data_IF_923642357047
#
_entry.id   IF_923642357047
#
_cell.length_a   1.000
_cell.length_b   1.000
_cell.length_c   1.000
_cell.angle_alpha   90.00
_cell.angle_beta   90.00
_cell.angle_gamma   90.00
#
_symmetry.space_group_name_H-M   'P 1'
#
loop_
_entity.id
_entity.type
_entity.pdbx_description
1 polymer ?
#
# COMPACT_ATOMS: atom_id res chain seq x y z
N UNK A 1 -5.84 6.68 10.10
CA UNK A 1 -6.29 5.58 9.51
C UNK A 1 -6.59 4.01 10.45
N UNK A 2 -7.87 3.62 10.20
CA UNK A 2 -7.77 2.52 11.49
C UNK A 2 -7.13 1.47 10.47
N UNK A 3 -6.48 0.50 11.69
CA UNK A 3 -5.01 -0.29 11.16
C UNK A 3 -5.54 -1.35 10.86
N UNK A 4 -6.36 -2.16 11.41
CA UNK A 4 -7.69 -3.20 11.13
C UNK A 4 -8.38 -2.59 9.41
N UNK A 5 -8.86 -1.78 9.30
CA UNK A 5 -9.08 -1.33 8.14
C UNK A 5 -7.82 -1.70 6.94
N UNK A 6 -6.98 -1.04 7.09
CA UNK A 6 -6.26 -1.09 6.24
C UNK A 6 -5.46 -2.55 6.02
N UNK A 7 -5.25 -2.94 6.87
CA UNK A 7 -4.92 -4.43 6.77
C UNK A 7 -5.71 -5.53 5.96
N UNK A 8 -6.98 -4.86 6.51
CA UNK A 8 -8.12 -5.82 5.57
C UNK A 8 -8.17 -5.59 4.12
N UNK A 9 -8.11 -4.41 3.72
CA UNK A 9 -8.03 -4.03 2.43
C UNK A 9 -6.88 -4.43 1.86
N UNK A 10 -5.27 -4.67 2.26
CA UNK A 10 -4.51 -5.08 1.96
C UNK A 10 -4.42 -6.98 1.50
N UNK A 11 -4.76 -7.42 2.58
CA UNK A 11 -4.83 -8.18 2.49
C UNK A 11 -6.38 -9.09 1.22
N UNK A 12 -7.33 -8.65 1.25
CA UNK A 12 -7.85 -8.71 0.68
C UNK A 12 -7.20 -8.29 -1.48
N UNK A 13 -6.72 -7.08 -1.27
CA UNK A 13 -6.11 -6.77 -2.57
C UNK A 13 -5.03 -7.52 -2.82
N UNK A 14 -4.09 -8.75 -1.78
CA UNK A 14 -3.27 -9.77 -2.21
C UNK A 14 -4.29 -11.06 -3.05
N UNK A 15 -5.06 -11.26 -1.92
CA UNK A 15 -5.82 -12.33 -2.40
C UNK A 15 -6.50 -12.19 -3.81
N UNK A 16 -7.05 -11.05 -4.10
CA UNK A 16 -7.73 -10.46 -5.18
C UNK A 16 -6.78 -10.91 -6.38
N UNK A 17 -5.38 -10.51 -6.19
CA UNK A 17 -4.06 -10.46 -7.45
C UNK A 17 -3.75 -11.81 -7.35
N UNK A 18 -2.95 -12.78 -6.36
CA UNK A 18 -2.49 -13.42 -6.31
C UNK A 18 -3.09 -14.70 -6.42
N UNK A 19 -3.72 -15.86 -6.92
CA UNK A 19 -4.28 -16.90 -6.72
C UNK A 19 -3.68 -17.61 -5.41
N UNK A 20 -2.28 -17.54 -5.12
CA UNK A 20 -1.00 -18.29 -4.60
C UNK A 20 -1.71 -18.22 -3.23
N UNK A 21 -1.15 -16.74 -2.99
CA UNK A 21 -1.83 -15.98 -1.93
C UNK A 21 -2.93 -16.56 -1.30
N UNK A 22 -4.20 -16.11 -2.17
CA UNK A 22 -5.52 -16.46 -1.44
C UNK A 22 -5.41 -17.99 -0.94
N UNK A 23 -4.98 -19.03 -1.41
CA UNK A 23 -4.96 -20.70 -1.00
C UNK A 23 -3.65 -20.58 0.45
N UNK A 24 -2.49 -20.01 0.32
CA UNK A 24 -1.47 -19.81 1.01
C UNK A 24 -2.01 -19.06 2.15
N UNK A 25 -2.77 -18.25 2.66
CA UNK A 25 -3.76 -17.28 3.56
C UNK A 25 -4.66 -17.44 3.89
N UNK A 26 -4.99 -19.09 3.68
CA UNK A 26 -6.04 -19.69 3.98
C UNK A 26 -5.92 -20.09 5.20
N UNK A 27 -7.16 -19.38 6.37
CA UNK A 27 -6.91 -19.51 7.94
C UNK A 27 -6.08 -18.91 8.74
N UNK A 28 -5.14 -18.20 8.08
CA UNK A 28 -3.89 -17.51 8.96
C UNK A 28 -4.11 -16.47 9.76
N UNK A 29 -4.27 -16.36 11.58
CA UNK A 29 -4.14 -15.48 12.46
C UNK A 29 -3.27 -14.15 11.69
N UNK A 30 -3.83 -12.83 12.49
CA UNK A 30 -3.83 -11.44 11.77
C UNK A 30 -2.17 -11.47 12.36
N UNK A 31 -1.32 -12.05 13.14
CA UNK A 31 -0.39 -12.23 13.56
C UNK A 31 0.90 -12.72 12.67
N UNK A 32 0.25 -13.61 11.62
CA UNK A 32 1.22 -14.23 10.79
C UNK A 32 0.87 -13.72 9.43
N UNK A 33 -0.12 -13.28 9.40
CA UNK A 33 -0.48 -12.31 8.02
C UNK A 33 0.62 -10.97 7.96
N UNK A 34 0.57 -10.08 9.66
CA UNK A 34 1.43 -9.35 9.53
C UNK A 34 2.96 -9.18 9.47
N UNK A 35 3.23 -10.54 9.63
CA UNK A 35 4.85 -10.74 9.63
C UNK A 35 5.05 -11.13 7.78
N UNK A 36 4.21 -11.70 7.36
CA UNK A 36 4.31 -12.65 5.99
C UNK A 36 5.36 -11.15 5.21
N UNK A 37 5.74 -11.79 4.31
CA UNK A 37 6.58 -10.66 2.72
C UNK A 37 5.20 -11.01 1.12
N UNK A 38 5.51 -10.11 0.68
CA UNK A 38 5.18 -10.12 -0.28
C UNK A 38 5.31 -11.15 -1.47
N UNK A 39 6.39 -10.98 -1.48
CA UNK A 39 7.12 -12.24 -2.29
C UNK A 39 7.06 -13.51 -1.86
N UNK A 40 6.95 -13.62 -0.98
CA UNK A 40 7.03 -15.84 -0.28
C UNK A 40 5.48 -15.73 -0.17
N UNK A 41 4.33 -14.79 -0.73
CA UNK A 41 3.07 -15.07 -1.12
C UNK A 41 3.24 -14.71 -2.37
N UNK A 42 4.32 -15.20 -3.57
CA UNK A 42 4.49 -15.28 -4.53
C UNK A 42 4.11 -13.84 -5.75
N UNK A 43 3.51 -12.58 -5.05
CA UNK A 43 3.34 -11.04 -5.19
C UNK A 43 4.90 -11.13 -6.13
N UNK A 44 4.72 -10.98 -7.37
CA UNK A 44 5.69 -10.03 -8.28
C UNK A 44 5.65 -9.11 -8.35
N UNK A 45 6.47 -8.09 -9.09
CA UNK A 45 6.73 -6.35 -9.30
C UNK A 45 5.59 -6.16 -9.95
N UNK A 46 4.86 -6.37 -11.17
CA UNK A 46 3.66 -6.36 -11.59
C UNK A 46 2.14 -6.09 -10.70
N UNK A 47 2.39 -7.60 -9.87
CA UNK A 47 1.08 -7.83 -8.75
C UNK A 47 1.80 -6.70 -7.81
N UNK A 48 2.47 -6.15 -7.57
CA UNK A 48 2.96 -5.04 -6.27
C UNK A 48 1.80 -3.94 -6.80
N UNK A 49 2.43 -3.31 -7.96
CA UNK A 49 1.23 -2.25 -8.41
C UNK A 49 0.08 -2.37 -8.77
N UNK A 50 -0.17 -4.14 -8.85
CA UNK A 50 -1.80 -3.63 -8.86
C UNK A 50 -2.68 -4.13 -7.36
N UNK A 51 -2.15 -4.74 -6.59
CA UNK A 51 -2.46 -4.58 -5.09
C UNK A 51 -1.81 -2.68 -4.43
N UNK A 52 -1.18 -2.20 -5.30
CA UNK A 52 -1.35 -0.88 -4.44
C UNK A 52 -2.23 0.12 -5.13
N UNK A 53 -3.04 0.08 -6.04
CA UNK A 53 -3.88 0.65 -6.58
C UNK A 53 -4.80 -0.05 -5.86
N UNK A 54 -5.36 -1.08 -5.83
CA UNK A 54 -6.10 -1.57 -5.28
C UNK A 54 -6.53 -0.83 -3.71
N UNK A 55 -5.61 -0.73 -3.35
CA UNK A 55 -6.00 -0.21 -1.63
C UNK A 55 -6.13 0.66 -1.61
N UNK A 56 -4.78 1.66 -2.56
CA UNK A 56 -4.81 3.24 -2.76
C UNK A 56 -6.96 3.16 -3.41
N UNK A 57 -7.06 2.83 -3.83
CA UNK A 57 -8.73 3.08 -4.29
C UNK A 57 -9.57 2.94 -3.49
N UNK A 58 -9.61 1.62 -2.89
CA UNK A 58 -10.21 1.40 -1.90
C UNK A 58 -10.08 2.50 -0.24
N UNK A 59 -9.13 2.91 -0.14
CA UNK A 59 -9.28 3.46 1.32
C UNK A 59 -9.17 5.30 1.01
N UNK A 60 -9.52 5.54 -0.47
CA UNK A 60 -9.72 6.81 -0.91
C UNK A 60 -8.08 7.34 -0.67
N UNK A 61 -6.96 7.12 -0.74
CA UNK A 61 -5.88 7.73 -0.53
C UNK A 61 -5.08 7.84 -1.62
N UNK A 62 -4.91 8.77 -2.05
CA UNK A 62 -3.47 9.11 -3.28
C UNK A 62 -1.97 9.64 -2.63
N UNK A 63 -1.22 8.22 -3.44
CA UNK A 63 0.28 8.66 -2.95
C UNK A 63 0.90 7.87 -4.02
N UNK A 64 2.18 8.25 -4.20
CA UNK A 64 3.17 7.57 -5.42
C UNK A 64 3.13 6.27 -4.98
N UNK A 65 3.01 5.67 -6.43
CA UNK A 65 3.86 4.30 -6.21
C UNK A 65 5.15 3.83 -6.00
N UNK A 66 5.79 4.88 -5.63
CA UNK A 66 7.74 4.82 -4.92
C UNK A 66 7.49 5.07 -3.56
N UNK A 67 6.04 5.60 -2.88
CA UNK A 67 6.25 5.04 -1.44
C UNK A 67 5.88 3.55 -1.09
N UNK A 68 4.71 3.24 -1.76
CA UNK A 68 4.51 1.61 -1.65
C UNK A 68 5.39 0.65 -1.79
N UNK A 69 6.26 1.20 -2.91
CA UNK A 69 7.48 -0.29 -2.98
C UNK A 69 8.43 0.06 -2.14
N UNK A 70 8.56 0.89 -1.27
CA UNK A 70 9.55 0.84 -0.34
C UNK A 70 9.57 0.03 0.91
N UNK A 71 8.13 -0.86 1.85
CA UNK A 71 7.82 -1.93 2.23
C UNK A 71 7.59 -2.90 1.62
N UNK A 72 7.96 -4.10 1.94
CA UNK A 72 7.74 -5.07 1.60
C UNK A 72 7.26 -5.99 2.20
N UNK A 73 6.74 -5.63 3.31
CA UNK A 73 6.36 -7.07 4.68
C UNK A 73 4.72 -6.13 4.55
N UNK A 74 3.87 -6.96 5.12
CA UNK A 74 2.43 -6.83 5.39
C UNK A 74 2.31 -5.62 6.64
N UNK A 75 3.04 -5.79 7.83
CA UNK A 75 3.13 -4.90 9.13
C UNK A 75 3.71 -3.20 8.25
N UNK A 76 4.96 -3.59 7.29
CA UNK A 76 5.41 -2.02 7.10
C UNK A 76 4.41 -1.22 6.12
N UNK A 77 3.87 -2.11 5.28
CA UNK A 77 2.74 -1.47 4.36
C UNK A 77 1.46 -0.89 5.05
N UNK A 78 1.17 -1.64 6.09
CA UNK A 78 0.10 -1.59 7.43
C UNK A 78 0.38 0.01 7.83
N UNK A 79 1.22 0.47 8.11
CA UNK A 79 2.12 0.99 9.05
C UNK A 79 2.03 2.61 8.22
N UNK A 80 2.75 1.88 6.91
CA UNK A 80 2.94 3.59 6.19
C UNK A 80 1.41 3.80 5.55
N UNK A 81 0.66 3.28 5.68
CA UNK A 81 -1.11 3.57 4.97
C UNK A 81 -1.38 4.20 6.47
N UNK A 82 -1.10 3.90 7.83
CA UNK A 82 -1.61 4.32 8.59
C UNK A 82 -1.12 6.07 8.77
N UNK A 83 0.36 5.61 8.39
CA UNK A 83 0.92 7.26 9.00
C UNK A 83 0.84 8.04 7.81
N UNK A 84 0.05 8.01 6.59
CA UNK A 84 -0.38 8.65 5.28
C UNK A 84 -1.53 9.84 5.66
N UNK A 85 -1.79 9.65 6.79
CA UNK A 85 -2.92 10.51 7.68
C UNK A 85 -1.95 12.35 7.92
N UNK A 86 -0.63 12.47 7.28
CA UNK A 86 -0.62 13.84 7.80
C UNK A 86 -1.51 14.83 6.32
N UNK A 87 -1.74 15.84 6.96
CA UNK A 87 -2.06 16.92 6.30
C UNK A 87 -1.16 17.69 6.28
N UNK A 88 -0.03 16.87 4.46
CA UNK A 88 0.86 17.81 4.06
C UNK A 88 -0.07 18.51 2.64
N UNK A 89 0.05 19.60 3.06
CA UNK A 89 -0.82 20.71 2.41
C UNK A 89 0.12 20.61 1.30
N UNK A 90 -0.17 20.25 0.25
CA UNK A 90 1.09 20.04 -1.28
C UNK A 90 0.60 22.18 -1.58
N UNK A 91 1.59 23.00 -1.02
CA UNK A 91 1.26 24.08 -1.16
C UNK A 91 2.41 23.60 -2.63
N UNK A 92 1.82 23.47 -3.80
CA UNK A 92 2.20 23.60 -5.41
C UNK A 92 2.76 25.26 -5.13
N UNK A 93 4.22 25.33 -4.83
CA UNK A 93 4.81 26.67 -4.78
C UNK A 93 4.63 26.82 -6.56
N UNK A 94 3.94 27.37 -6.68
CA UNK A 94 3.63 28.32 -7.91
C UNK A 94 5.46 28.85 -8.05
N UNK A 95 6.30 28.19 -9.05
CA UNK A 95 7.52 28.74 -9.60
C UNK A 95 7.15 29.81 -10.42
N UNK A 96 7.31 30.98 -10.54
CA UNK A 96 6.56 31.87 -10.68
C UNK A 96 8.16 32.20 -11.68
N UNK A 97 8.48 32.12 -12.81
CA UNK A 97 9.20 32.20 -13.70
C UNK A 97 9.11 33.67 -14.15
N UNK A 98 9.40 34.50 -13.14
CA UNK A 98 10.16 35.96 -13.54
C UNK A 98 11.34 35.63 -14.09
N UNK A 99 10.96 36.11 -15.62
CA UNK A 99 12.03 36.15 -16.42
C UNK A 99 11.77 38.00 -16.25
N UNK A 100 12.50 38.61 -15.73
CA UNK A 100 12.61 39.99 -15.38
C UNK A 100 13.82 40.32 -16.52
N UNK A 101 13.54 41.24 -17.43
CA UNK A 101 14.15 42.33 -18.16
C UNK A 101 15.05 41.23 -19.85
#
# INVERSE_FOLDING_TARGET
MDRQLVLNALVKAIKDVSPYAREEMEGWDEHRLENAYLVDLGVSSIDYCQIANIVMEQLDVHCSIDVFVQANNIRDIVTLFCSLNFPHSHKMSETKSQINF
#
